data_IF_988634606912
#
_entry.id   IF_988634606912
#
_cell.length_a   1.000
_cell.length_b   1.000
_cell.length_c   1.000
_cell.angle_alpha   90.00
_cell.angle_beta   90.00
_cell.angle_gamma   90.00
#
_symmetry.space_group_name_H-M   'P 1'
#
loop_
_entity.id
_entity.type
_entity.pdbx_description
1 polymer ?
#
# COMPACT_ATOMS: atom_id res chain seq x y z
N UNK A 1 5.39 -26.72 -33.34
CA UNK A 1 3.73 -25.85 -32.33
C UNK A 1 5.30 -24.40 -31.47
N UNK A 2 4.99 -23.88 -32.29
CA UNK A 2 6.14 -23.02 -31.38
C UNK A 2 5.49 -22.08 -30.13
N UNK A 3 6.12 -22.29 -29.15
CA UNK A 3 6.13 -22.15 -27.87
C UNK A 3 5.44 -20.88 -26.85
N UNK A 4 5.42 -20.12 -28.35
CA UNK A 4 5.02 -18.38 -28.31
C UNK A 4 3.84 -17.87 -27.30
N UNK A 5 2.69 -18.60 -27.29
CA UNK A 5 1.82 -18.15 -26.77
C UNK A 5 0.73 -18.75 -25.25
N UNK A 6 1.84 -19.51 -24.49
CA UNK A 6 0.91 -19.96 -23.59
C UNK A 6 0.68 -18.75 -22.35
N UNK A 7 -0.70 -18.22 -22.09
CA UNK A 7 -0.66 -17.32 -21.03
C UNK A 7 -0.36 -18.08 -19.71
N UNK A 8 1.02 -16.88 -18.64
CA UNK A 8 1.56 -17.46 -18.08
C UNK A 8 0.34 -17.03 -16.23
N UNK A 9 0.93 -17.75 -15.50
CA UNK A 9 0.30 -17.74 -14.23
C UNK A 9 -0.02 -16.17 -13.36
N UNK A 10 1.14 -15.60 -13.82
CA UNK A 10 1.00 -13.92 -13.29
C UNK A 10 0.39 -13.25 -14.46
N UNK A 11 -0.31 -13.83 -15.51
CA UNK A 11 -1.09 -13.22 -16.88
C UNK A 11 -2.51 -13.26 -15.92
N UNK A 12 -2.81 -14.47 -15.28
CA UNK A 12 -4.27 -14.87 -15.12
C UNK A 12 -3.97 -14.56 -13.71
N UNK A 13 -3.51 -14.55 -13.06
CA UNK A 13 -3.94 -13.71 -11.57
C UNK A 13 -4.12 -12.07 -11.87
N UNK A 14 -3.60 -11.46 -12.51
CA UNK A 14 -3.56 -10.42 -12.96
C UNK A 14 -4.98 -10.18 -13.56
N UNK A 15 -5.29 -10.66 -14.31
CA UNK A 15 -6.33 -10.75 -15.19
C UNK A 15 -8.14 -10.72 -14.02
N UNK A 16 -7.68 -11.81 -13.41
CA UNK A 16 -8.74 -12.49 -12.18
C UNK A 16 -8.87 -11.37 -11.09
N UNK A 17 -7.79 -10.41 -10.87
CA UNK A 17 -8.05 -9.19 -9.91
C UNK A 17 -7.94 -7.74 -10.50
N UNK A 18 -8.22 -7.24 -11.91
CA UNK A 18 -8.03 -6.31 -12.61
C UNK A 18 -9.14 -5.73 -12.04
N UNK A 19 -10.66 -6.45 -11.51
CA UNK A 19 -11.40 -5.28 -11.44
C UNK A 19 -11.59 -4.82 -10.24
N UNK A 20 -11.28 -5.93 -9.07
CA UNK A 20 -11.04 -5.36 -7.59
C UNK A 20 -9.66 -4.70 -7.43
N UNK A 21 -8.64 -4.43 -8.36
CA UNK A 21 -7.40 -3.91 -8.19
C UNK A 21 -7.82 -2.36 -8.69
N UNK A 22 -9.00 -1.80 -9.72
CA UNK A 22 -9.36 -1.03 -9.91
C UNK A 22 -10.16 -0.21 -8.90
N UNK A 23 -10.70 -0.98 -7.85
CA UNK A 23 -11.60 -0.23 -6.84
C UNK A 23 -9.85 0.20 -5.46
N UNK A 24 -8.83 -0.94 -6.03
CA UNK A 24 -7.87 -0.21 -5.03
C UNK A 24 -7.39 1.06 -5.15
N UNK A 25 -7.08 1.10 -6.64
CA UNK A 25 -6.61 2.76 -7.17
C UNK A 25 -7.53 3.70 -7.16
N UNK A 26 -8.58 3.34 -7.25
CA UNK A 26 -10.02 4.67 -7.23
C UNK A 26 -9.44 5.11 -5.61
N UNK A 27 -9.62 3.89 -4.57
CA UNK A 27 -9.40 4.50 -3.24
C UNK A 27 -8.30 5.17 -2.73
N UNK A 28 -6.77 4.62 -3.15
CA UNK A 28 -5.64 5.46 -3.23
C UNK A 28 -5.64 6.78 -3.67
N UNK A 29 -6.04 6.82 -5.14
CA UNK A 29 -6.20 8.17 -5.57
C UNK A 29 -7.19 9.22 -4.74
N UNK A 30 -8.08 8.42 -4.40
CA UNK A 30 -9.37 9.51 -3.53
C UNK A 30 -8.55 9.75 -2.48
N UNK A 31 -8.04 8.96 -1.67
CA UNK A 31 -6.98 9.38 -0.38
C UNK A 31 -5.95 10.30 -0.65
N UNK A 32 -5.12 10.60 -2.01
CA UNK A 32 -4.39 11.01 -2.19
C UNK A 32 -4.59 12.07 -2.71
N UNK A 33 -5.82 12.48 -3.29
CA UNK A 33 -6.49 13.67 -3.94
C UNK A 33 -6.75 14.58 -2.67
N UNK A 34 -7.00 14.03 -1.52
CA UNK A 34 -7.47 14.45 -0.17
C UNK A 34 -6.19 14.88 1.02
N UNK A 35 -5.07 14.19 1.01
CA UNK A 35 -4.52 14.17 1.89
C UNK A 35 -3.06 13.62 1.22
N UNK A 36 -2.39 13.71 -0.10
CA UNK A 36 -1.35 13.47 -0.33
C UNK A 36 -0.06 14.13 0.18
N UNK A 37 -0.46 15.36 0.48
CA UNK A 37 1.16 16.66 1.42
C UNK A 37 0.74 15.89 2.86
N UNK A 38 -0.47 15.53 3.63
CA UNK A 38 -0.30 15.35 4.98
C UNK A 38 0.22 14.51 5.14
N UNK A 39 1.12 14.68 6.17
CA UNK A 39 2.48 13.78 6.83
C UNK A 39 1.24 12.76 7.86
N UNK A 40 0.55 12.70 8.70
CA UNK A 40 -0.45 12.05 9.51
C UNK A 40 -1.31 11.16 8.37
N UNK A 41 -1.73 11.41 7.38
CA UNK A 41 -2.61 10.49 6.21
C UNK A 41 -1.13 9.69 5.51
N UNK A 42 0.16 10.10 5.53
CA UNK A 42 1.04 9.34 4.70
C UNK A 42 1.55 8.23 5.79
N UNK A 43 1.77 8.58 6.82
CA UNK A 43 2.25 8.05 7.99
C UNK A 43 0.96 6.68 8.44
N UNK A 44 -0.41 7.26 8.60
CA UNK A 44 -1.16 6.31 8.29
C UNK A 44 -1.47 5.04 7.40
N UNK A 45 -1.21 5.84 6.22
CA UNK A 45 -0.89 5.04 5.15
C UNK A 45 0.37 3.48 5.03
N UNK A 46 1.20 4.09 6.07
CA UNK A 46 2.15 3.27 6.06
C UNK A 46 1.49 2.17 7.45
N UNK A 47 1.15 2.76 8.43
CA UNK A 47 0.82 1.93 9.31
C UNK A 47 -0.37 0.54 9.41
N UNK A 48 -1.16 1.09 8.69
CA UNK A 48 -1.60 -0.32 7.63
C UNK A 48 -1.38 -1.03 7.04
N UNK A 49 -0.07 -0.88 6.57
CA UNK A 49 0.22 -1.88 5.88
C UNK A 49 1.42 -2.45 6.61
N UNK A 50 2.19 -2.07 7.57
CA UNK A 50 3.68 -2.53 8.27
C UNK A 50 3.63 -3.72 8.84
N UNK A 51 2.50 -4.42 9.46
CA UNK A 51 2.31 -5.54 10.25
C UNK A 51 2.13 -6.29 9.41
N UNK A 52 1.37 -5.89 7.93
CA UNK A 52 1.62 -6.85 7.08
C UNK A 52 2.44 -7.34 6.63
N UNK A 53 3.45 -6.63 6.06
CA UNK A 53 4.73 -6.81 5.42
C UNK A 53 5.55 -7.54 6.61
N UNK A 54 5.51 -7.02 7.62
CA UNK A 54 5.97 -7.92 9.00
C UNK A 54 6.32 -9.16 9.22
N UNK A 55 4.61 -9.46 8.86
CA UNK A 55 4.31 -10.89 9.56
C UNK A 55 4.43 -11.36 7.69
N UNK A 56 4.69 -11.19 6.44
CA UNK A 56 4.65 -12.25 5.56
C UNK A 56 6.17 -12.65 5.30
N UNK A 57 7.03 -11.33 5.77
CA UNK A 57 8.94 -11.48 5.83
C UNK A 57 9.13 -12.46 6.71
N UNK A 58 8.58 -12.56 7.97
CA UNK A 58 9.09 -13.50 9.26
C UNK A 58 8.45 -15.14 8.59
N UNK A 59 7.05 -14.67 7.65
CA UNK A 59 6.65 -16.33 7.17
C UNK A 59 7.35 -16.86 6.32
N UNK A 60 7.63 -15.81 5.22
CA UNK A 60 9.24 -16.39 3.85
C UNK A 60 10.27 -17.01 5.15
N UNK A 61 10.17 -16.42 6.43
CA UNK A 61 11.70 -17.06 7.03
C UNK A 61 11.60 -18.54 7.85
N UNK A 62 10.42 -18.24 7.95
CA UNK A 62 9.63 -20.11 9.14
C UNK A 62 9.51 -20.63 7.62
N UNK A 63 8.96 -20.12 6.53
CA UNK A 63 9.19 -21.34 5.91
C UNK A 63 10.23 -21.00 4.70
N UNK A 64 11.13 -20.81 4.79
CA UNK A 64 12.63 -21.16 4.51
C UNK A 64 12.65 -21.98 3.67
N UNK A 65 12.61 -23.40 3.75
CA UNK A 65 12.29 -24.73 3.29
C UNK A 65 11.29 -25.02 2.32
N UNK A 66 10.59 -24.19 2.10
CA UNK A 66 9.28 -24.44 1.32
C UNK A 66 9.76 -23.53 0.05
N UNK A 67 8.79 -23.69 -1.09
CA UNK A 67 8.55 -22.81 -1.71
C UNK A 67 8.30 -21.21 -1.47
N UNK A 68 7.91 -21.14 -0.66
CA UNK A 68 7.41 -19.82 0.25
C UNK A 68 8.21 -19.00 0.44
N UNK A 69 9.45 -20.18 0.87
CA UNK A 69 10.69 -19.50 0.94
C UNK A 69 11.41 -18.86 -0.28
N UNK A 70 11.45 -19.40 -1.14
CA UNK A 70 11.67 -18.78 -2.43
C UNK A 70 11.86 -17.66 -2.94
N UNK A 71 10.70 -17.17 -2.30
CA UNK A 71 10.58 -15.31 -2.76
C UNK A 71 11.45 -14.53 -1.76
N UNK A 72 11.86 -15.02 -0.90
CA UNK A 72 13.06 -14.17 0.09
C UNK A 72 14.22 -13.54 -0.86
N UNK A 73 13.76 -12.25 -0.39
CA UNK A 73 14.87 -11.61 -0.93
C UNK A 73 15.20 -10.82 -0.12
N UNK A 74 16.36 -10.43 0.36
CA UNK A 74 17.38 -9.45 1.63
C UNK A 74 16.64 -7.56 0.47
N UNK A 75 16.88 -7.19 -0.85
CA UNK A 75 16.67 -6.31 -1.15
C UNK A 75 15.52 -5.78 -0.93
N UNK A 76 14.22 -7.00 -0.81
CA UNK A 76 12.88 -6.61 -0.73
C UNK A 76 12.74 -6.36 0.65
N UNK A 77 13.49 -6.82 1.64
CA UNK A 77 12.74 -6.55 3.28
C UNK A 77 12.47 -5.41 3.46
N UNK A 78 11.53 -4.46 4.06
CA UNK A 78 10.61 -3.58 4.26
C UNK A 78 10.49 -3.69 5.75
N UNK A 79 10.12 -4.51 6.50
CA UNK A 79 10.34 -4.03 7.77
C UNK A 79 10.44 -2.89 8.40
N UNK A 80 12.04 -3.04 8.64
CA UNK A 80 12.96 -1.85 8.87
C UNK A 80 12.87 -0.35 8.27
N UNK A 81 12.52 -0.26 6.81
CA UNK A 81 12.20 0.71 6.62
C UNK A 81 10.75 0.97 6.47
N UNK A 82 9.95 0.38 6.71
CA UNK A 82 8.49 1.16 7.16
C UNK A 82 8.79 1.75 8.87
N UNK A 83 9.86 0.93 10.01
CA UNK A 83 10.19 1.26 11.15
C UNK A 83 10.70 2.90 10.96
N UNK A 84 11.43 3.40 10.29
CA UNK A 84 11.81 4.18 9.71
C UNK A 84 11.28 5.43 9.73
N UNK A 85 10.17 5.57 7.99
CA UNK A 85 9.74 5.75 7.59
C UNK A 85 8.59 6.22 8.74
N UNK A 86 8.28 5.34 9.68
CA UNK A 86 6.91 5.57 10.59
C UNK A 86 7.79 6.25 11.77
N UNK A 87 8.95 6.32 12.45
CA UNK A 87 9.55 7.01 13.61
C UNK A 87 9.81 8.69 12.65
N UNK A 88 10.08 8.86 11.39
CA UNK A 88 10.11 9.72 10.96
C UNK A 88 8.87 10.60 11.22
N UNK A 89 7.61 10.17 10.32
CA UNK A 89 6.36 11.34 10.68
C UNK A 89 5.45 11.14 11.86
N UNK A 90 5.39 9.98 12.72
CA UNK A 90 4.74 9.56 13.91
C UNK A 90 6.14 10.08 15.28
N UNK A 91 7.14 10.10 15.13
CA UNK A 91 8.02 10.25 16.60
C UNK A 91 9.03 8.64 16.60
N UNK A 92 9.79 9.10 17.56
CA UNK A 92 10.45 7.64 17.91
C UNK A 92 9.47 7.11 18.94
N UNK A 93 8.31 7.24 19.63
CA UNK A 93 7.88 6.93 20.44
C UNK A 93 6.25 6.09 19.44
N UNK A 94 6.43 6.37 18.56
CA UNK A 94 5.16 5.93 17.95
C UNK A 94 4.76 4.88 17.83
N UNK A 95 5.71 3.46 18.55
CA UNK A 95 5.15 2.54 19.06
C UNK A 95 4.16 2.40 20.68
N UNK A 96 4.23 3.17 21.28
CA UNK A 96 4.28 3.29 22.05
C UNK A 96 2.74 2.66 22.92
N UNK A 97 1.95 3.60 22.48
CA UNK A 97 0.38 3.15 22.04
C UNK A 97 -0.15 2.31 20.55
N UNK A 98 0.62 2.10 19.97
CA UNK A 98 0.13 1.35 18.81
C UNK A 98 -0.07 0.25 18.84
N UNK A 99 -1.86 0.03 18.16
CA UNK A 99 -2.26 -1.31 18.44
C UNK A 99 -3.01 -1.71 16.48
N UNK A 100 -2.51 -2.71 16.03
CA UNK A 100 -3.22 -2.81 14.81
C UNK A 100 -4.78 -2.56 14.95
N UNK A 101 -5.73 -2.05 13.61
CA UNK A 101 -6.61 -1.84 13.60
C UNK A 101 -7.40 -3.09 13.36
N UNK A 102 -8.57 -3.13 13.90
CA UNK A 102 -9.57 -4.34 13.35
C UNK A 102 -9.47 -5.07 12.05
N UNK A 103 -9.08 -3.91 11.18
CA UNK A 103 -8.88 -4.54 9.59
C UNK A 103 -7.72 -5.19 9.43
N UNK A 104 -6.84 -4.75 10.29
CA UNK A 104 -5.82 -5.33 9.82
C UNK A 104 -5.41 -6.46 10.85
N UNK A 105 -5.85 -6.68 11.88
CA UNK A 105 -6.11 -7.81 13.03
C UNK A 105 -6.80 -9.06 12.09
N UNK A 106 -7.77 -8.56 11.59
CA UNK A 106 -8.61 -9.36 10.37
C UNK A 106 -7.80 -10.12 9.24
N UNK A 107 -6.69 -9.18 8.83
CA UNK A 107 -5.65 -9.69 8.03
C UNK A 107 -4.94 -10.67 8.27
N UNK A 108 -4.56 -10.61 9.25
CA UNK A 108 -3.20 -10.98 9.73
C UNK A 108 -4.35 -12.14 10.30
N UNK A 109 -5.10 -12.10 10.96
CA UNK A 109 -5.85 -13.43 11.32
C UNK A 109 -5.84 -14.71 9.90
N UNK A 110 -6.26 -13.92 9.18
CA UNK A 110 -6.27 -14.79 7.42
C UNK A 110 -5.35 -15.34 7.18
N UNK A 111 -4.20 -14.07 7.19
CA UNK A 111 -2.55 -14.82 6.85
C UNK A 111 -2.35 -15.97 7.75
N UNK A 112 -2.30 -16.02 9.15
CA UNK A 112 -2.35 -17.47 10.12
C UNK A 112 -2.25 -18.39 9.57
N UNK A 113 -4.27 -18.31 9.49
CA UNK A 113 -5.00 -19.21 9.35
C UNK A 113 -4.54 -20.13 7.74
N UNK A 114 -4.18 -19.54 6.67
CA UNK A 114 -3.34 -20.16 5.33
C UNK A 114 -2.22 -20.37 6.17
N UNK A 115 -1.09 -19.98 6.63
CA UNK A 115 0.00 -20.48 7.41
C UNK A 115 -0.05 -21.81 7.78
N UNK A 116 -0.90 -21.62 8.54
CA UNK A 116 -1.17 -23.20 8.87
C UNK A 116 -1.85 -24.02 8.05
N UNK A 117 -2.56 -23.98 7.21
CA UNK A 117 -3.49 -24.91 7.08
C UNK A 117 -3.09 -25.54 5.69
N UNK A 118 -2.63 -23.89 4.71
CA UNK A 118 -2.21 -24.39 3.25
C UNK A 118 -1.03 -23.57 2.90
N UNK A 119 0.28 -23.29 3.70
CA UNK A 119 1.09 -21.87 3.77
C UNK A 119 1.33 -21.55 2.15
N UNK A 120 1.42 -22.45 1.25
CA UNK A 120 1.80 -22.27 -0.34
C UNK A 120 1.11 -21.13 -0.91
N UNK A 121 -0.37 -21.17 -0.15
CA UNK A 121 -1.30 -19.75 -0.43
C UNK A 121 -0.69 -18.41 -0.47
N UNK A 122 0.03 -18.35 0.91
CA UNK A 122 0.59 -16.97 1.38
C UNK A 122 1.48 -16.41 0.21
N UNK A 123 2.34 -16.94 -1.27
CA UNK A 123 2.75 -16.56 -2.11
C UNK A 123 1.57 -15.71 -3.05
N UNK A 124 0.59 -15.60 -2.74
CA UNK A 124 -0.65 -14.71 -3.45
C UNK A 124 -0.30 -13.41 -3.17
N UNK A 125 0.08 -13.28 -1.43
CA UNK A 125 -0.05 -11.90 -0.95
C UNK A 125 1.73 -11.31 -1.02
N UNK A 126 2.16 -12.30 -1.13
CA UNK A 126 3.74 -11.83 -1.21
C UNK A 126 3.96 -11.20 -2.51
N UNK A 127 3.64 -12.03 -3.69
CA UNK A 127 3.40 -11.61 -4.73
C UNK A 127 2.50 -10.05 -5.14
N UNK A 128 1.01 -10.18 -4.73
CA UNK A 128 0.62 -8.75 -4.98
C UNK A 128 1.23 -7.74 -4.21
N UNK A 129 1.51 -7.96 -3.13
CA UNK A 129 2.01 -6.28 -2.46
C UNK A 129 3.61 -6.19 -2.91
N UNK A 130 4.61 -6.77 -3.08
CA UNK A 130 5.75 -6.83 -3.48
C UNK A 130 5.49 -5.85 -5.15
N UNK A 131 4.70 -6.91 -5.27
CA UNK A 131 3.99 -6.02 -6.99
C UNK A 131 3.74 -4.94 -7.00
N UNK A 132 2.69 -4.69 -6.25
CA UNK A 132 2.04 -3.27 -5.89
C UNK A 132 2.75 -2.09 -5.45
N UNK A 133 4.11 -2.44 -4.21
CA UNK A 133 4.75 -1.87 -3.48
C UNK A 133 5.84 -1.55 -4.99
N UNK A 134 6.36 -1.98 -5.47
CA UNK A 134 7.22 -1.75 -6.94
C UNK A 134 6.85 -0.97 -8.03
N UNK A 135 5.13 -0.97 -7.89
CA UNK A 135 4.86 -0.42 -8.73
C UNK A 135 3.87 1.26 -8.63
N UNK A 136 2.73 0.63 -7.99
CA UNK A 136 1.72 1.73 -7.26
C UNK A 136 2.76 2.90 -6.14
N UNK A 137 3.49 1.63 -5.42
CA UNK A 137 4.20 2.72 -4.86
C UNK A 137 5.45 3.79 -5.31
N UNK A 138 6.36 3.05 -6.05
CA UNK A 138 7.22 3.77 -6.88
C UNK A 138 6.23 5.41 -7.54
N UNK A 139 4.94 4.87 -8.04
CA UNK A 139 4.25 5.99 -8.43
C UNK A 139 3.84 7.08 -7.29
N UNK A 140 3.35 6.46 -6.51
CA UNK A 140 2.84 7.17 -5.49
C UNK A 140 3.95 8.20 -4.56
N UNK A 141 5.26 7.68 -4.79
CA UNK A 141 6.45 8.73 -4.33
C UNK A 141 6.76 9.92 -4.75
N UNK A 142 6.86 9.07 -6.49
CA UNK A 142 6.69 10.63 -7.63
C UNK A 142 5.68 11.12 -7.24
N UNK A 143 4.54 11.10 -7.17
CA UNK A 143 3.62 12.12 -7.04
C UNK A 143 3.74 13.21 -5.74
N UNK A 144 3.74 12.43 -4.54
CA UNK A 144 4.23 13.36 -3.39
C UNK A 144 5.18 14.40 -3.67
N UNK A 145 6.62 13.62 -4.41
CA UNK A 145 7.88 14.79 -4.42
C UNK A 145 7.29 15.45 -5.63
N UNK A 146 6.90 15.28 -7.16
CA UNK A 146 6.31 16.33 -7.47
C UNK A 146 5.07 17.35 -6.94
N UNK A 147 4.59 16.80 -5.99
CA UNK A 147 3.46 18.13 -4.97
C UNK A 147 4.05 18.81 -3.98
N UNK A 148 5.18 18.31 -3.86
CA UNK A 148 6.16 18.90 -2.94
C UNK A 148 6.74 20.09 -3.50
N UNK A 149 7.20 20.28 -4.26
CA UNK A 149 7.77 20.84 -5.43
C UNK A 149 7.02 22.09 -5.61
N UNK A 150 5.98 21.75 -6.02
CA UNK A 150 4.86 22.67 -6.77
C UNK A 150 4.05 23.80 -5.53
N UNK A 151 4.38 23.55 -4.36
CA UNK A 151 3.38 23.79 -3.18
C UNK A 151 4.22 25.10 -2.36
N UNK A 152 4.00 26.33 -2.91
CA UNK A 152 4.69 27.29 -2.37
C UNK A 152 4.92 27.38 -0.99
N UNK A 153 3.76 27.14 -0.13
CA UNK A 153 3.39 27.40 1.40
C UNK A 153 4.00 26.10 2.06
N UNK A 154 4.46 25.22 1.70
CA UNK A 154 5.18 24.10 2.90
C UNK A 154 6.34 24.40 2.39
N UNK A 155 7.30 25.05 3.79
CA UNK A 155 9.05 24.98 3.89
C UNK A 155 9.65 23.45 3.85
N UNK A 156 10.45 23.88 3.72
CA UNK A 156 11.85 22.81 2.80
C UNK A 156 11.81 21.33 3.82
N UNK A 157 10.45 20.70 4.14
CA UNK A 157 10.77 19.78 5.28
C UNK A 157 11.19 18.61 4.28
N UNK A 158 11.90 17.85 4.97
CA UNK A 158 12.19 17.08 4.06
C UNK A 158 11.27 15.59 4.33
N UNK A 159 11.27 15.13 2.63
CA UNK A 159 10.23 13.52 2.76
C UNK A 159 11.04 12.76 3.11
N UNK A 160 11.35 11.90 3.65
CA UNK A 160 11.72 10.08 3.96
C UNK A 160 11.16 8.92 3.24
N UNK A 161 11.39 8.24 2.46
CA UNK A 161 10.20 6.90 1.78
C UNK A 161 11.71 5.43 1.74
N UNK A 162 11.95 5.31 2.59
CA UNK A 162 13.18 3.90 2.62
C UNK A 162 11.85 2.96 2.39
N UNK A 163 10.50 3.00 2.67
CA UNK A 163 9.94 2.12 2.55
C UNK A 163 10.11 1.77 0.66
N UNK A 164 10.71 2.57 -0.31
CA UNK A 164 10.28 2.75 -1.80
C UNK A 164 11.45 3.01 -1.88
N UNK A 165 12.77 2.99 -1.11
CA UNK A 165 14.08 2.83 -1.28
C UNK A 165 14.76 1.60 -1.60
N UNK A 166 15.04 0.88 -2.53
CA UNK A 166 15.53 -0.25 -2.87
C UNK A 166 16.83 -0.21 -3.62
N UNK A 167 17.83 1.14 -2.89
CA UNK A 167 19.44 1.19 -2.97
C UNK A 167 19.82 1.28 -4.48
N UNK A 168 20.73 0.63 -4.86
CA UNK A 168 21.13 0.36 -6.18
C UNK A 168 20.35 -0.80 -7.16
N UNK A 169 19.34 -1.53 -6.50
CA UNK A 169 18.48 -2.27 -6.85
C UNK A 169 17.72 -2.04 -8.23
N UNK A 170 17.92 -2.37 -9.46
CA UNK A 170 16.84 -1.65 -10.56
C UNK A 170 15.36 -2.63 -10.50
N UNK A 171 14.37 -1.34 -10.42
CA UNK A 171 13.34 -2.21 -10.01
C UNK A 171 12.35 -3.10 -11.24
N UNK A 172 12.55 -2.65 -11.99
CA UNK A 172 12.60 -3.54 -13.43
C UNK A 172 12.58 -5.26 -13.32
N UNK A 173 13.95 -5.56 -12.90
CA UNK A 173 15.19 -6.51 -12.35
C UNK A 173 13.95 -7.20 -11.33
N UNK A 174 13.99 -6.53 -10.18
CA UNK A 174 12.81 -7.30 -8.90
C UNK A 174 11.78 -7.69 -9.45
N UNK A 175 11.01 -6.34 -10.43
CA UNK A 175 9.36 -7.45 -10.57
C UNK A 175 9.74 -8.21 -11.36
N UNK A 176 10.65 -8.23 -12.46
CA UNK A 176 10.97 -9.46 -13.50
C UNK A 176 11.00 -10.67 -12.35
N UNK A 177 12.35 -10.33 -11.69
CA UNK A 177 12.09 -12.08 -10.57
C UNK A 177 11.31 -12.33 -10.04
N UNK A 178 10.76 -11.52 -9.59
CA UNK A 178 9.60 -11.85 -8.76
C UNK A 178 8.42 -12.26 -9.73
N UNK A 179 7.89 -12.60 -11.13
CA UNK A 179 7.31 -13.07 -11.62
C UNK A 179 8.00 -14.07 -12.23
N UNK A 180 8.98 -14.20 -12.19
CA UNK A 180 9.89 -15.38 -13.18
C UNK A 180 9.40 -16.61 -11.98
N UNK A 181 9.70 -15.89 -10.58
CA UNK A 181 9.73 -16.92 -9.57
C UNK A 181 7.93 -17.54 -9.63
N UNK A 182 7.17 -16.17 -9.76
CA UNK A 182 5.85 -17.01 -9.22
C UNK A 182 5.29 -17.81 -10.57
N UNK A 183 6.01 -17.67 -11.40
CA UNK A 183 5.82 -18.23 -12.33
C UNK A 183 6.55 -19.95 -12.40
N UNK A 184 7.19 -20.17 -12.09
CA UNK A 184 7.90 -21.22 -11.88
C UNK A 184 7.34 -22.05 -11.03
N UNK A 185 7.00 -21.40 -9.78
CA UNK A 185 6.39 -22.05 -8.35
C UNK A 185 5.20 -22.43 -9.19
N UNK A 186 4.72 -21.86 -9.84
CA UNK A 186 3.15 -22.37 -10.38
C UNK A 186 3.21 -23.40 -11.45
N UNK A 187 4.33 -23.88 -12.23
CA UNK A 187 4.60 -24.52 -12.57
C UNK A 187 4.29 -26.08 -12.67
N UNK A 188 4.79 -26.35 -11.27
CA UNK A 188 4.74 -27.26 -9.98
C UNK A 188 4.11 -27.63 -9.44
N UNK A 189 2.45 -26.74 -9.22
CA UNK A 189 1.43 -26.97 -8.30
C UNK A 189 0.88 -27.58 -9.80
N UNK A 190 -0.36 -27.74 -8.61
CA UNK A 190 -1.65 -29.12 -8.90
C UNK A 190 -2.77 -27.62 -9.81
N UNK A 191 -3.68 -27.97 -10.86
CA UNK A 191 -4.90 -27.03 -10.95
C UNK A 191 -5.67 -26.13 -9.60
N UNK A 192 -5.80 -27.32 -8.47
CA UNK A 192 -6.69 -26.83 -7.74
C UNK A 192 -6.25 -25.68 -6.67
N UNK A 193 -4.46 -26.22 -6.68
CA UNK A 193 -3.73 -25.03 -5.85
C UNK A 193 -3.72 -23.64 -6.52
N UNK A 194 -3.65 -23.92 -7.88
CA UNK A 194 -3.51 -22.64 -8.37
C UNK A 194 -4.99 -21.78 -8.37
N UNK A 195 -5.93 -22.46 -8.29
CA UNK A 195 -7.12 -21.88 -8.31
C UNK A 195 -7.20 -21.12 -7.02
N UNK A 196 -7.07 -21.99 -6.11
CA UNK A 196 -7.18 -21.70 -4.50
C UNK A 196 -6.10 -19.97 -4.55
N UNK A 197 -4.57 -20.36 -5.39
CA UNK A 197 -3.99 -18.60 -5.19
C UNK A 197 -4.70 -17.74 -6.11
N UNK A 198 -5.64 -18.03 -7.55
CA UNK A 198 -6.39 -16.81 -7.86
C UNK A 198 -7.42 -16.62 -6.75
N UNK A 199 -8.29 -17.38 -6.22
CA UNK A 199 -9.15 -16.51 -5.27
C UNK A 199 -8.37 -16.10 -4.29
N UNK A 200 -7.59 -16.53 -3.99
CA UNK A 200 -6.73 -15.51 -2.35
C UNK A 200 -5.91 -14.40 -3.37
N UNK A 201 -5.44 -14.88 -4.42
CA UNK A 201 -5.22 -13.11 -5.15
C UNK A 201 -6.23 -12.09 -4.82
N UNK A 202 -7.65 -12.73 -5.17
CA UNK A 202 -8.79 -11.39 -5.22
C UNK A 202 -8.82 -11.17 -3.61
N UNK A 203 -9.26 -12.19 -2.98
CA UNK A 203 -8.91 -11.81 -1.52
C UNK A 203 -7.44 -11.14 -0.96
N UNK A 204 -6.82 -11.10 -1.54
CA UNK A 204 -5.55 -9.85 -1.29
C UNK A 204 -6.07 -8.58 -1.40
N UNK A 205 -6.67 -8.16 -2.43
CA UNK A 205 -7.34 -6.90 -2.81
C UNK A 205 -8.60 -6.38 -2.14
N UNK A 206 -9.21 -7.63 -1.75
CA UNK A 206 -10.13 -7.62 -0.94
C UNK A 206 -10.09 -6.32 0.60
N UNK A 207 -9.10 -7.24 1.10
CA UNK A 207 -8.73 -6.93 2.36
C UNK A 207 -8.03 -5.75 2.06
N UNK A 208 -7.41 -5.32 1.62
CA UNK A 208 -6.15 -4.05 1.11
C UNK A 208 -6.93 -3.22 0.85
N UNK A 209 -8.26 -3.52 0.30
CA UNK A 209 -9.42 -2.43 0.03
C UNK A 209 -10.17 -2.01 1.73
N UNK A 210 -10.47 -3.01 2.09
CA UNK A 210 -10.78 -2.57 3.53
C UNK A 210 -9.84 -2.00 4.60
N UNK A 211 -8.29 -2.16 4.62
CA UNK A 211 -7.41 -1.66 5.43
C UNK A 211 -7.46 -0.64 4.62
N UNK A 212 -7.04 -0.10 3.37
CA UNK A 212 -6.80 1.52 2.68
C UNK A 212 -8.25 2.26 2.89
N UNK A 213 -9.65 1.86 3.28
CA UNK A 213 -10.75 2.67 3.77
C UNK A 213 -10.96 2.63 5.06
N UNK A 214 -10.03 2.00 6.05
CA UNK A 214 -9.45 2.57 7.42
C UNK A 214 -8.87 3.91 7.67
N UNK A 215 -7.56 4.07 6.32
CA UNK A 215 -7.36 5.28 6.85
C UNK A 215 -7.86 6.63 7.33
N UNK A 216 -7.24 7.03 8.15
CA UNK A 216 -7.92 8.02 8.63
C UNK A 216 -7.22 9.31 8.30
N UNK A 217 -7.67 10.71 8.61
CA UNK A 217 -7.42 12.02 8.34
C UNK A 217 -7.80 12.50 7.13
N UNK A 218 -7.95 11.69 6.39
CA UNK A 218 -8.91 12.58 5.02
C UNK A 218 -10.24 13.30 5.31
N UNK A 219 -11.00 13.00 6.55
CA UNK A 219 -12.58 13.45 6.59
C UNK A 219 -11.86 15.17 7.60
N UNK A 220 -10.87 14.91 8.59
CA UNK A 220 -10.58 16.16 8.76
C UNK A 220 -9.34 17.38 8.24
N UNK A 221 -9.18 16.71 7.16
CA UNK A 221 -8.43 17.59 6.06
C UNK A 221 -9.58 17.94 5.36
N UNK A 222 -10.73 17.33 4.89
CA UNK A 222 -11.68 18.26 4.04
C UNK A 222 -12.39 18.72 4.79
N UNK A 223 -12.72 19.17 6.14
CA UNK A 223 -13.24 19.60 6.94
C UNK A 223 -12.86 20.74 7.41
N UNK A 224 -11.24 20.71 7.59
CA UNK A 224 -10.22 22.26 7.97
C UNK A 224 -10.50 22.65 6.58
N UNK A 225 -10.22 22.16 5.52
CA UNK A 225 -10.15 22.72 4.16
C UNK A 225 -11.12 23.54 3.75
N UNK A 226 -12.73 23.09 3.78
CA UNK A 226 -13.83 23.61 4.00
C UNK A 226 -13.92 25.09 4.55
N UNK A 227 -13.38 24.72 6.01
CA UNK A 227 -13.59 25.90 6.74
C UNK A 227 -12.81 26.91 6.56
N UNK A 228 -11.76 26.66 5.97
CA UNK A 228 -10.50 27.72 5.41
C UNK A 228 -11.21 28.48 3.97
N UNK A 229 -12.40 28.04 3.56
CA UNK A 229 -13.13 28.78 2.38
C UNK A 229 -13.99 29.45 2.47
N UNK A 230 -14.90 28.83 3.64
CA UNK A 230 -16.12 29.16 3.90
C UNK A 230 -15.94 30.13 5.03
N UNK A 231 -14.99 29.78 5.94
CA UNK A 231 -14.87 31.53 7.18
C UNK A 231 -14.65 32.47 6.07
N UNK A 232 -13.55 32.81 5.32
CA UNK A 232 -13.55 33.86 4.93
C UNK A 232 -14.47 34.70 3.60
N UNK A 233 -15.10 33.45 2.87
CA UNK A 233 -16.45 33.87 2.71
C UNK A 233 -17.28 34.32 3.23
N UNK A 234 -17.88 33.59 4.43
CA UNK A 234 -18.55 34.19 5.53
C UNK A 234 -18.59 35.79 5.88
N UNK A 235 -17.14 36.07 6.43
CA UNK A 235 -16.35 37.36 6.47
C UNK A 235 -16.87 37.85 5.68
N UNK A 236 -16.64 37.72 4.36
CA UNK A 236 -16.73 39.15 3.16
C UNK A 236 -18.34 39.05 3.05
N UNK A 237 -19.00 38.79 2.95
CA UNK A 237 -20.48 38.31 3.33
C UNK A 237 -20.66 39.48 4.06
N UNK A 238 -20.84 39.38 5.32
CA UNK A 238 -20.82 39.93 6.85
C UNK A 238 -20.57 41.10 6.75
N UNK A 239 -19.11 41.61 6.06
CA UNK A 239 -18.44 42.81 6.16
C UNK A 239 -18.87 43.72 4.79
N UNK A 240 -20.03 42.88 3.75
CA UNK A 240 -20.46 43.43 2.70
C UNK A 240 -21.59 44.17 3.17
N UNK A 241 -22.69 43.51 4.17
CA UNK A 241 -24.08 43.26 4.59
C UNK A 241 -23.97 44.65 5.81
N UNK A 242 -22.82 44.73 6.50
CA UNK A 242 -22.66 46.21 6.94
C UNK A 242 -22.68 47.19 6.60
N UNK A 243 -21.69 47.06 5.17
CA UNK A 243 -21.29 48.25 4.55
C UNK A 243 -22.70 48.59 3.83
N UNK A 244 -23.38 48.05 3.22
CA UNK A 244 -24.89 48.03 2.22
C UNK A 244 -26.05 48.98 4.04
N UNK A 245 -25.64 48.48 5.15
CA UNK A 245 -26.73 49.15 5.84
C UNK A 245 -26.44 50.70 6.15
N UNK A 246 -24.85 51.06 5.81
CA UNK A 246 -24.57 52.43 6.46
C UNK A 246 -24.84 53.53 5.15
N UNK A 247 -25.30 52.92 4.12
CA UNK A 247 -26.09 53.86 3.41
C UNK A 247 -27.35 53.94 2.70
#
# INVERSE_FOLDING_TARGET
>A
MTSKDKETFCKKMQKATREIHSISDALVNAKLAFGILEDSVWADGLLVFYEIFRYLELAMIRCKHTKVGSLLQDELRRTEAFEHDLEFYLGKEWTKNYSPRDSVTKYLNHLKEIENTEPILLIAYIYHLYMGLLSGGIILRKKRQVMQKIWPFRGSRAIVNNITDFGNSNIYELKRNMRDTMNNIAETLDEDTKNKLIEESKTVFALNNEIIRSIEGTSTVLVKKTMYFVIPVMIFLLAFFISLKKV
#
